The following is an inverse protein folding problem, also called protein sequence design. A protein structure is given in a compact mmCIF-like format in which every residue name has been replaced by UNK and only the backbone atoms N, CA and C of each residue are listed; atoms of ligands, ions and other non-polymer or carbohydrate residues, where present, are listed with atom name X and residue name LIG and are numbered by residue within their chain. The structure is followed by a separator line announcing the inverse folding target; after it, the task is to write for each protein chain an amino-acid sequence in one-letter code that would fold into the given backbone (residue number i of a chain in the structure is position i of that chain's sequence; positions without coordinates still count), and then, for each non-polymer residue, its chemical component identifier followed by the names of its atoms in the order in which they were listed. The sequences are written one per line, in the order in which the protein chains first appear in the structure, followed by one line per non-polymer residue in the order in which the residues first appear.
data_IF_224586045723
#
_entry.id   IF_224586045723
#
_cell.length_a   1.000
_cell.length_b   1.000
_cell.length_c   1.000
_cell.angle_alpha   90.00
_cell.angle_beta   90.00
_cell.angle_gamma   90.00
#
_symmetry.space_group_name_H-M   'P 1'
#
loop_
_entity.id
_entity.type
_entity.pdbx_description
1 polymer ?
#
# COMPACT_ATOMS: atom_id res chain seq x y z
N UNK A 1 -13.51 -26.05 -10.25
CA UNK A 1 -13.40 -25.03 -11.41
C UNK A 1 -13.33 -23.66 -11.39
N UNK A 2 -13.50 -22.89 -10.22
CA UNK A 2 -13.57 -21.51 -10.22
C UNK A 2 -12.01 -21.30 -9.93
N UNK A 3 -11.72 -22.13 -8.94
CA UNK A 3 -10.27 -21.68 -8.49
C UNK A 3 -8.11 -22.06 -9.79
N UNK A 4 -9.48 -22.92 -10.53
CA UNK A 4 -8.01 -22.66 -11.88
C UNK A 4 -8.40 -21.52 -12.47
N UNK A 5 -9.59 -20.54 -12.73
CA UNK A 5 -9.84 -19.72 -13.83
C UNK A 5 -8.77 -18.30 -13.35
N UNK A 6 -9.50 -18.57 -11.41
CA UNK A 6 -8.09 -17.03 -11.08
C UNK A 6 -6.86 -16.83 -11.17
N UNK A 7 -6.18 -18.66 -11.07
CA UNK A 7 -4.86 -18.62 -11.13
C UNK A 7 -4.38 -18.65 -12.28
N UNK A 8 -5.06 -18.90 -13.18
CA UNK A 8 -4.98 -18.86 -14.44
C UNK A 8 -5.27 -17.83 -15.94
N UNK A 9 -6.08 -16.60 -15.01
CA UNK A 9 -6.86 -15.51 -15.61
C UNK A 9 -5.30 -14.45 -15.83
N UNK A 10 -6.29 -13.83 -17.40
CA UNK A 10 -5.38 -12.52 -17.69
C UNK A 10 -6.25 -11.38 -17.35
N UNK A 11 -7.04 -11.25 -16.08
CA UNK A 11 -7.89 -10.44 -15.59
C UNK A 11 -8.85 -10.56 -16.41
N UNK A 12 -9.63 -9.17 -16.52
CA UNK A 12 -11.28 -9.14 -17.01
C UNK A 12 -12.39 -9.59 -16.38
N UNK A 13 -12.09 -10.41 -14.94
CA UNK A 13 -13.21 -10.07 -14.40
C UNK A 13 -13.78 -9.80 -12.94
N UNK A 14 -14.73 -9.71 -12.55
CA UNK A 14 -15.62 -9.43 -11.01
C UNK A 14 -15.50 -10.60 -10.29
N UNK A 15 -15.28 -10.99 -9.21
CA UNK A 15 -15.68 -11.62 -8.32
C UNK A 15 -16.47 -11.36 -7.00
N UNK A 16 -17.19 -11.41 -6.99
CA UNK A 16 -18.20 -11.02 -5.71
C UNK A 16 -18.24 -12.11 -4.47
N UNK A 17 -17.96 -11.64 -3.76
CA UNK A 17 -17.99 -12.75 -2.62
C UNK A 17 -18.23 -11.78 -1.28
N UNK A 18 -19.01 -12.43 -0.12
CA UNK A 18 -19.32 -12.22 0.76
C UNK A 18 -18.55 -11.46 1.60
N UNK A 19 -18.76 -10.42 2.69
CA UNK A 19 -17.20 -9.65 3.60
C UNK A 19 -16.42 -10.68 3.96
N UNK A 20 -16.73 -11.48 4.80
CA UNK A 20 -15.55 -12.44 5.39
C UNK A 20 -14.62 -13.11 4.16
N UNK A 21 -15.43 -13.86 3.19
CA UNK A 21 -14.58 -14.91 2.07
C UNK A 21 -14.18 -13.84 1.26
N UNK A 22 -14.61 -12.43 0.99
CA UNK A 22 -14.01 -11.48 0.12
C UNK A 22 -12.51 -11.15 0.70
N UNK A 23 -12.56 -10.65 2.35
CA UNK A 23 -11.27 -10.36 3.19
C UNK A 23 -10.13 -11.67 3.09
N UNK A 24 -10.50 -12.91 3.11
CA UNK A 24 -9.33 -14.00 3.11
C UNK A 24 -9.61 -13.81 1.93
N UNK A 25 -9.80 -13.51 0.63
CA UNK A 25 -9.88 -14.24 -0.69
C UNK A 25 -8.72 -13.46 -1.36
N UNK A 26 -9.11 -11.36 -0.87
CA UNK A 26 -8.13 -10.57 -1.22
C UNK A 26 -6.87 -10.86 -0.48
N UNK A 27 -7.22 -10.96 0.35
CA UNK A 27 -5.38 -11.54 1.00
C UNK A 27 -4.92 -12.29 0.40
N UNK A 28 -5.15 -13.74 0.07
CA UNK A 28 -4.71 -14.87 -0.57
C UNK A 28 -4.08 -13.97 -1.48
N UNK A 29 -4.91 -13.69 -2.51
CA UNK A 29 -4.55 -13.79 -4.18
C UNK A 29 -3.20 -11.99 -4.16
N UNK A 30 -3.45 -11.15 -3.01
CA UNK A 30 -2.53 -10.45 -2.86
C UNK A 30 -1.29 -10.85 -2.33
N UNK A 31 -1.36 -11.49 -1.64
CA UNK A 31 0.16 -12.25 -0.99
C UNK A 31 1.03 -13.17 -2.39
N UNK A 32 -0.18 -13.33 -3.26
CA UNK A 32 0.78 -13.94 -4.08
C UNK A 32 1.69 -13.06 -5.30
N UNK A 33 1.27 -11.61 -5.14
CA UNK A 33 1.75 -11.03 -5.96
C UNK A 33 2.78 -9.65 -4.90
N UNK A 34 2.90 -9.75 -3.61
CA UNK A 34 3.43 -9.34 -3.12
C UNK A 34 3.04 -9.12 -1.60
N UNK A 35 4.00 -7.72 -0.47
CA UNK A 35 3.55 -7.86 0.28
C UNK A 35 2.38 -7.68 0.96
N UNK A 36 1.21 -8.46 1.83
CA UNK A 36 0.16 -7.62 2.26
C UNK A 36 0.22 -6.07 3.00
N UNK A 37 1.10 -5.65 3.30
CA UNK A 37 1.52 -4.43 3.78
C UNK A 37 2.03 -3.33 3.00
N UNK A 38 1.67 -3.48 1.40
CA UNK A 38 1.14 -2.81 0.65
C UNK A 38 -0.27 -2.90 -0.28
N UNK A 39 -1.32 -3.59 0.54
CA UNK A 39 -2.64 -3.84 0.11
C UNK A 39 -3.36 -2.13 1.04
N UNK A 40 -4.13 -2.05 0.02
CA UNK A 40 -5.53 -0.96 0.92
C UNK A 40 -6.52 -1.77 0.29
N UNK A 41 -7.62 -0.62 1.06
CA UNK A 41 -8.91 -1.52 1.24
C UNK A 41 -10.19 0.04 0.75
N UNK A 42 -11.35 -0.52 -0.10
CA UNK A 42 -11.99 0.93 0.07
C UNK A 42 -13.45 0.39 -0.03
N UNK A 43 -14.24 0.64 0.63
CA UNK A 43 -15.40 0.81 1.54
C UNK A 43 -16.38 1.58 0.82
N UNK A 44 -17.42 1.36 0.21
CA UNK A 44 -17.91 2.35 -0.98
C UNK A 44 -19.71 2.07 0.05
N UNK A 45 -20.05 2.76 0.54
CA UNK A 45 -21.46 2.64 0.86
C UNK A 45 -22.51 2.90 -0.46
N UNK A 46 -23.98 2.14 -0.49
CA UNK A 46 -25.07 2.62 -1.19
C UNK A 46 -25.29 3.86 -1.71
N UNK A 47 -25.29 4.88 -0.86
CA UNK A 47 -25.21 6.56 -0.96
C UNK A 47 -23.83 7.09 -1.70
N UNK A 48 -22.85 6.00 -2.15
CA UNK A 48 -21.73 6.56 -2.50
C UNK A 48 -20.41 7.22 -1.37
N UNK A 49 -20.72 6.91 -0.49
CA UNK A 49 -19.55 7.65 0.64
C UNK A 49 -18.37 6.60 0.51
N UNK A 50 -17.48 6.64 0.51
CA UNK A 50 -16.04 5.83 0.68
C UNK A 50 -14.99 6.43 1.66
N UNK A 51 -14.93 5.14 2.02
CA UNK A 51 -13.41 4.65 2.96
C UNK A 51 -12.20 4.33 2.66
N UNK A 52 -11.44 4.69 3.03
CA UNK A 52 -10.05 4.66 2.51
C UNK A 52 -8.92 4.05 3.82
N UNK A 53 -8.59 2.60 3.48
CA UNK A 53 -7.46 2.15 4.87
C UNK A 53 -6.66 1.22 4.17
N UNK A 54 -5.59 0.95 5.30
CA UNK A 54 -4.61 -0.22 4.66
C UNK A 54 -5.46 -1.11 5.22
N UNK A 55 -5.52 -2.18 4.02
CA UNK A 55 -5.90 -4.01 4.76
C UNK A 55 -5.10 -4.55 5.59
N UNK A 56 -4.30 -4.24 6.55
CA UNK A 56 -3.80 -4.80 7.18
C UNK A 56 -3.65 -4.31 8.57
N UNK A 57 -4.26 -5.14 9.76
CA UNK A 57 -4.40 -4.14 11.29
C UNK A 57 -3.02 -3.78 12.13
N UNK A 58 -3.01 -2.97 12.58
CA UNK A 58 -2.39 -2.52 13.87
C UNK A 58 -0.98 -3.42 14.15
N UNK A 59 -0.20 -3.10 14.13
CA UNK A 59 1.82 -4.16 14.06
C UNK A 59 1.83 -3.54 15.28
N UNK A 60 0.77 -4.10 16.44
CA UNK A 60 1.06 -3.88 17.91
C UNK A 60 2.55 -4.05 18.28
N UNK A 61 3.28 -5.40 17.72
CA UNK A 61 4.03 -5.94 18.45
C UNK A 61 5.64 -5.36 18.01
N UNK A 62 5.69 -4.61 16.83
CA UNK A 62 6.74 -3.79 16.45
C UNK A 62 6.41 -2.17 17.26
N UNK A 63 5.47 -1.73 17.99
CA UNK A 63 5.36 -0.97 18.84
C UNK A 63 6.05 -0.73 20.03
N UNK A 64 5.83 -2.06 20.57
CA UNK A 64 6.21 -2.44 22.13
C UNK A 64 7.45 -2.62 21.67
N UNK A 65 8.62 -2.97 20.43
CA UNK A 65 9.89 -2.86 20.59
C UNK A 65 10.30 -1.63 19.79
N UNK A 66 9.55 -0.88 19.41
CA UNK A 66 9.78 0.78 19.52
C UNK A 66 9.95 1.42 20.71
N UNK A 67 8.76 1.29 21.70
CA UNK A 67 8.65 1.16 23.25
C UNK A 67 10.41 1.17 24.31
N UNK A 68 10.83 -0.22 24.17
CA UNK A 68 12.25 -0.60 24.60
C UNK A 68 12.88 -0.05 23.89
N UNK A 69 12.80 1.12 22.61
CA UNK A 69 14.52 1.18 22.35
C UNK A 69 14.80 0.55 20.83
N UNK A 70 14.45 -0.41 20.69
CA UNK A 70 14.64 -1.19 19.64
C UNK A 70 14.43 -0.57 18.09
N UNK A 71 15.17 -0.92 17.37
CA UNK A 71 14.73 -0.60 15.89
C UNK A 71 14.08 -1.30 15.00
N UNK A 72 12.98 -0.85 14.67
CA UNK A 72 12.01 -1.68 14.10
C UNK A 72 11.58 -0.72 12.65
N UNK A 73 11.31 -1.68 11.53
CA UNK A 73 10.76 -1.12 10.34
C UNK A 73 9.49 -1.85 10.01
N UNK A 74 8.61 -0.89 10.28
CA UNK A 74 7.28 -1.02 9.68
C UNK A 74 6.88 -0.23 8.34
N UNK A 75 5.55 -1.34 7.74
CA UNK A 75 6.02 -0.73 6.47
C UNK A 75 4.74 0.07 6.10
N UNK A 76 4.58 1.60 5.20
CA UNK A 76 3.56 2.46 5.80
C UNK A 76 3.15 2.55 4.15
N UNK A 77 3.72 2.04 3.83
CA UNK A 77 3.29 2.14 1.85
C UNK A 77 1.45 1.97 2.19
N UNK A 78 0.95 0.61 2.47
CA UNK A 78 -0.67 0.89 2.32
C UNK A 78 -1.23 2.20 3.10
N UNK A 79 -0.86 2.40 4.14
CA UNK A 79 -1.53 3.04 4.94
C UNK A 79 -1.37 4.82 3.74
N UNK A 80 -0.23 4.70 3.27
CA UNK A 80 0.11 6.39 2.37
C UNK A 80 -0.73 6.03 1.34
N UNK A 81 -1.28 4.85 0.63
CA UNK A 81 -1.70 4.56 -0.80
C UNK A 81 -3.11 4.79 -0.47
N UNK A 82 -4.03 4.51 1.24
CA UNK A 82 -4.79 4.64 1.33
C UNK A 82 -5.18 6.26 1.44
N UNK A 83 -4.43 7.30 2.12
CA UNK A 83 -4.24 8.68 1.98
C UNK A 83 -4.76 9.57 0.19
N UNK A 84 -3.92 8.35 -0.30
CA UNK A 84 -3.49 8.87 -1.90
C UNK A 84 -5.21 8.62 -3.03
N UNK A 85 -5.38 7.26 -2.51
CA UNK A 85 -7.47 6.98 -2.97
C UNK A 85 -7.72 8.10 -2.55
N UNK A 86 -8.02 8.53 -0.76
CA UNK A 86 -8.58 9.45 -0.56
C UNK A 86 -8.60 10.31 -0.81
N UNK A 87 -7.64 11.30 -1.29
CA UNK A 87 -6.72 12.31 -1.68
C UNK A 87 -7.62 12.66 -2.95
N UNK A 88 -6.98 11.78 -4.03
CA UNK A 88 -7.35 11.80 -5.23
C UNK A 88 -9.09 11.54 -5.94
N UNK A 89 -9.71 10.73 -5.00
CA UNK A 89 -11.50 10.81 -4.62
C UNK A 89 -12.02 11.94 -3.98
N UNK A 90 -11.26 12.36 -2.97
CA UNK A 90 -11.90 13.90 -2.77
C UNK A 90 -11.54 15.13 -4.09
N UNK A 91 -10.31 14.76 -4.76
CA UNK A 91 -10.18 16.02 -6.16
C UNK A 91 -10.81 15.34 -7.08
N UNK A 92 -11.30 14.51 -7.39
CA UNK A 92 -12.85 14.19 -7.99
C UNK A 92 -14.20 14.68 -7.71
N UNK A 93 -14.33 14.36 -6.84
CA UNK A 93 -15.31 14.76 -6.16
C UNK A 93 -15.88 16.10 -6.25
N UNK A 94 -14.41 17.01 -5.62
CA UNK A 94 -15.07 18.84 -6.47
C UNK A 94 -13.79 19.37 -7.07
N UNK A 95 -13.84 18.28 -8.17
CA UNK A 95 -13.00 18.94 -9.28
C UNK A 95 -11.80 19.68 -9.33
N UNK A 96 -11.34 19.45 -8.34
CA UNK A 96 -9.45 20.23 -7.55
C UNK A 96 -8.85 18.77 -8.29
N UNK A 97 -8.02 19.18 -9.51
CA UNK A 97 -7.05 18.45 -10.30
C UNK A 97 -5.97 18.52 -9.51
N UNK A 98 -5.43 19.40 -9.03
CA UNK A 98 -3.96 19.38 -8.27
C UNK A 98 -4.16 18.52 -7.37
N UNK A 99 -5.02 18.62 -6.46
CA UNK A 99 -5.09 16.94 -5.34
C UNK A 99 -4.80 15.80 -5.96
N UNK A 100 -5.66 15.55 -7.32
CA UNK A 100 -5.20 14.42 -7.90
C UNK A 100 -4.07 13.92 -8.25
N UNK A 101 -2.99 15.25 -9.03
CA UNK A 101 -1.90 15.48 -9.63
C UNK A 101 -0.99 14.99 -7.91
N UNK A 102 -0.90 15.95 -6.89
CA UNK A 102 -0.22 15.28 -5.86
C UNK A 102 -0.12 13.95 -5.54
N UNK A 103 -1.30 13.36 -5.63
CA UNK A 103 -1.78 11.79 -5.36
C UNK A 103 -0.84 11.49 -5.50
N UNK A 104 -1.08 11.18 -7.46
CA UNK A 104 -0.48 10.15 -8.26
C UNK A 104 1.37 10.41 -7.71
N UNK A 105 1.81 11.88 -7.57
CA UNK A 105 3.01 12.26 -7.61
C UNK A 105 3.88 11.64 -6.37
N UNK A 106 2.96 10.99 -5.10
CA UNK A 106 2.96 11.18 -4.11
C UNK A 106 2.96 9.48 -4.14
N UNK A 107 2.20 8.50 -5.26
CA UNK A 107 2.73 7.35 -5.30
C UNK A 107 3.77 6.66 -6.09
N UNK A 108 4.28 7.77 -6.97
CA UNK A 108 5.35 7.39 -7.61
C UNK A 108 6.48 7.63 -7.37
N UNK A 109 6.40 8.44 -6.21
CA UNK A 109 7.37 8.59 -5.53
C UNK A 109 7.71 7.52 -3.91
N UNK A 110 6.72 7.02 -3.88
CA UNK A 110 6.85 5.54 -2.56
C UNK A 110 7.16 4.52 -3.93
N UNK A 111 7.31 4.09 -5.02
CA UNK A 111 7.00 3.58 -5.92
C UNK A 111 9.09 3.68 -6.34
N UNK A 112 9.08 4.84 -6.86
CA UNK A 112 10.70 4.97 -7.30
C UNK A 112 11.71 4.88 -6.06
N UNK A 113 11.13 4.79 -4.94
CA UNK A 113 11.79 4.95 -3.71
C UNK A 113 12.53 3.19 -3.35
N UNK A 114 11.39 2.48 -3.67
CA UNK A 114 11.33 1.17 -3.83
C UNK A 114 12.32 0.57 -4.30
N UNK A 115 12.14 1.29 -5.88
CA UNK A 115 12.70 0.62 -7.04
C UNK A 115 14.62 0.78 -7.61
N UNK A 116 14.34 2.02 -6.20
CA UNK A 116 15.51 2.73 -6.12
C UNK A 116 16.67 2.03 -4.69
N UNK A 117 15.78 0.66 -4.40
CA UNK A 117 16.43 -0.48 -3.19
C UNK A 117 16.20 0.07 -1.84
N UNK A 118 16.00 1.46 -1.22
CA UNK A 118 15.40 1.82 -0.66
C UNK A 118 14.41 1.41 0.08
N UNK A 119 14.40 0.85 1.17
CA UNK A 119 12.96 -0.50 1.69
C UNK A 119 13.14 -0.83 3.36
N UNK A 120 11.33 -0.96 2.98
CA UNK A 120 11.40 -1.43 4.80
C UNK A 120 11.89 -2.71 5.06
N UNK A 121 11.84 -3.37 6.09
CA UNK A 121 12.72 -5.00 6.31
C UNK A 121 11.57 -6.31 5.91
N UNK A 122 10.52 -5.87 5.46
CA UNK A 122 9.25 -6.91 4.58
C UNK A 122 9.90 -6.48 3.22
N UNK A 123 9.56 -5.96 2.88
CA UNK A 123 9.98 -5.57 1.47
C UNK A 123 12.24 -6.15 1.10
N UNK A 124 12.58 -5.48 1.81
CA UNK A 124 14.01 -6.12 2.01
C UNK A 124 14.04 -7.52 1.76
N UNK A 125 13.46 -8.31 3.04
CA UNK A 125 13.24 -10.16 2.49
C UNK A 125 12.68 -10.41 1.46
N UNK A 126 11.86 -10.06 0.84
CA UNK A 126 11.08 -10.50 -0.68
C UNK A 126 12.07 -10.13 -1.86
N UNK A 127 12.51 -9.01 -1.69
CA UNK A 127 13.20 -8.39 -2.85
C UNK A 127 14.35 -8.53 -3.65
N UNK A 128 14.55 -8.88 -4.87
CA UNK A 128 15.75 -9.82 -5.45
C UNK A 128 16.51 -8.71 -6.30
N UNK A 129 16.60 -7.16 -5.71
CA UNK A 129 17.36 -6.56 -5.73
C UNK A 129 18.52 -6.76 -5.55
N UNK A 130 19.87 -6.79 -6.04
CA UNK A 130 21.39 -6.74 -5.50
C UNK A 130 21.60 -4.92 -4.83
N UNK A 131 21.08 -4.11 -5.24
CA UNK A 131 21.58 -2.65 -4.31
C UNK A 131 20.64 -2.54 -3.58
N UNK A 132 20.40 -3.23 -2.45
CA UNK A 132 18.70 -2.71 -1.84
C UNK A 132 19.96 -2.65 -0.21
N UNK A 133 18.40 -1.79 0.23
CA UNK A 133 18.94 -1.42 1.47
C UNK A 133 17.80 -1.19 2.63
N UNK A 134 17.97 -1.99 3.84
CA UNK A 134 16.62 -2.11 4.65
C UNK A 134 16.74 -0.81 5.58
N UNK A 135 15.91 0.09 5.69
CA UNK A 135 15.63 1.30 6.49
C UNK A 135 14.59 0.82 7.38
N UNK A 136 14.59 1.95 8.59
CA UNK A 136 13.56 2.08 9.90
C UNK A 136 12.08 2.94 8.94
N UNK A 137 11.43 2.56 9.27
CA UNK A 137 9.48 3.04 9.04
C UNK A 137 10.25 5.01 8.81
N UNK A 138 10.73 5.61 9.97
CA UNK A 138 11.63 7.07 9.71
C UNK A 138 12.35 7.54 8.59
N UNK A 139 13.12 6.47 8.50
CA UNK A 139 14.43 7.00 7.46
C UNK A 139 13.71 6.65 6.02
N UNK A 140 12.54 5.68 5.80
CA UNK A 140 11.89 5.07 4.19
C UNK A 140 10.78 6.47 3.89
N UNK A 141 10.33 6.77 4.84
CA UNK A 141 8.79 8.23 5.19
C UNK A 141 9.72 9.32 4.59
N UNK A 142 11.72 9.78 5.01
CA UNK A 142 12.20 11.10 4.85
C UNK A 142 13.09 10.34 3.19
N UNK A 143 12.97 9.14 2.86
CA UNK A 143 13.03 9.30 1.42
C UNK A 143 12.12 9.65 0.63
N UNK A 144 11.11 9.06 0.90
CA UNK A 144 9.88 8.82 0.02
C UNK A 144 9.71 10.75 -0.08
N UNK A 145 9.86 11.26 1.23
CA UNK A 145 9.59 12.52 0.69
C UNK A 145 10.78 13.63 0.08
N UNK A 146 11.86 13.09 -0.17
CA UNK A 146 12.84 13.90 -0.63
C UNK A 146 12.92 13.65 -2.33
N UNK A 147 12.29 12.57 -2.67
CA UNK A 147 12.07 11.69 -4.08
C UNK A 147 10.96 12.72 -3.94
N UNK A 148 9.49 13.00 -3.42
CA UNK A 148 8.59 13.58 -3.88
C UNK A 148 9.10 15.13 -4.42
N UNK A 149 9.18 15.48 -3.10
CA UNK A 149 9.89 17.01 -3.18
C UNK A 149 11.03 17.34 -4.57
N UNK A 150 11.81 16.70 -5.44
CA UNK A 150 11.96 16.32 -6.36
C UNK A 150 11.54 16.57 -7.74
N UNK A 151 10.37 15.88 -7.67
CA UNK A 151 9.14 15.49 -8.62
C UNK A 151 7.96 16.44 -8.08
N UNK A 152 8.08 18.00 -7.44
CA UNK A 152 7.12 18.64 -7.31
C UNK A 152 7.22 19.48 -8.32
#
# INVERSE_FOLDING_TARGET
MYKRQVIRSEGGFIWACKNYDGDVMSDMVATAFGSLSMMTSVLVSPDGNYEYEAAHGTVTRHYYRYLKGERTSTNPIATIFAWTGALRKRGELDDIRALCEFAGKLEQAVISTVESGIMTGDLYAMSSLENKKSVTSSEFISAIRNTLEANL
#
